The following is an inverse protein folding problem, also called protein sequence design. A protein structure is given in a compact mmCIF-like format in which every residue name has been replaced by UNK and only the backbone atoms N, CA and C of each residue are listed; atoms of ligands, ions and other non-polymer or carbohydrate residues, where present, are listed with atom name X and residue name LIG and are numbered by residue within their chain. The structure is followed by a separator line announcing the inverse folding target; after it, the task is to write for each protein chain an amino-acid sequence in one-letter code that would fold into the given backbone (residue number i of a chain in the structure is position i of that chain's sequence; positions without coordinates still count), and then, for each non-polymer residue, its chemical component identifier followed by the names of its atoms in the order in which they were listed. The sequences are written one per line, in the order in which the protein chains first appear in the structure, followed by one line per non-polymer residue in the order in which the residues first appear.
data_IF_056492615180
#
_entry.id   IF_056492615180
#
_cell.length_a   1.000
_cell.length_b   1.000
_cell.length_c   1.000
_cell.angle_alpha   90.00
_cell.angle_beta   90.00
_cell.angle_gamma   90.00
#
_symmetry.space_group_name_H-M   'P 1'
#
loop_
_entity.id
_entity.type
_entity.pdbx_description
1 polymer ?
#
# COMPACT_ATOMS: atom_id res chain seq x y z
N UNK A 1 -18.10 -35.16 20.13
CA UNK A 1 -18.44 -34.84 18.80
C UNK A 1 -17.09 -33.79 18.10
N UNK A 2 -16.39 -34.67 17.09
CA UNK A 2 -15.72 -34.12 16.34
C UNK A 2 -16.13 -33.13 15.71
N UNK A 3 -15.98 -31.62 15.58
CA UNK A 3 -16.71 -30.55 14.93
C UNK A 3 -15.82 -30.62 13.60
N UNK A 4 -16.49 -31.12 12.52
CA UNK A 4 -15.23 -31.33 10.88
C UNK A 4 -16.06 -29.45 10.63
N UNK A 5 -15.57 -29.23 9.22
CA UNK A 5 -15.94 -28.40 8.57
C UNK A 5 -17.10 -28.86 7.47
N UNK A 6 -18.23 -28.02 7.47
CA UNK A 6 -19.52 -28.24 6.91
C UNK A 6 -19.03 -27.39 5.33
N UNK A 7 -19.60 -28.02 4.05
CA UNK A 7 -19.99 -27.65 3.24
C UNK A 7 -21.08 -27.16 2.83
N UNK A 8 -21.58 -25.72 2.82
CA UNK A 8 -22.54 -24.86 2.10
C UNK A 8 -22.41 -24.76 0.68
N UNK A 9 -23.79 -24.57 -0.19
CA UNK A 9 -23.39 -24.16 -1.01
C UNK A 9 -24.17 -22.62 -1.23
N UNK A 10 -24.37 -21.97 -0.20
CA UNK A 10 -24.52 -20.93 0.21
C UNK A 10 -23.48 -19.87 0.62
N UNK A 11 -22.05 -21.25 1.08
CA UNK A 11 -21.11 -20.47 1.82
C UNK A 11 -20.08 -19.82 0.29
N UNK A 12 -20.31 -19.08 -0.35
CA UNK A 12 -19.41 -18.40 -1.77
C UNK A 12 -18.43 -17.76 -0.25
N UNK A 13 -17.19 -17.79 -1.20
CA UNK A 13 -15.88 -16.94 -0.66
C UNK A 13 -16.78 -15.24 -0.35
N UNK A 14 -16.07 -15.13 0.92
CA UNK A 14 -16.72 -13.36 1.21
C UNK A 14 -15.75 -12.73 0.29
N UNK A 15 -16.58 -11.87 -0.23
CA UNK A 15 -15.78 -10.82 -1.21
C UNK A 15 -15.12 -10.08 -0.34
N UNK A 16 -14.71 -9.69 0.88
CA UNK A 16 -13.73 -9.21 1.69
C UNK A 16 -12.80 -10.22 2.25
N UNK A 17 -12.48 -11.18 1.85
CA UNK A 17 -11.32 -11.83 2.00
C UNK A 17 -10.36 -11.80 1.22
N UNK A 18 -10.22 -10.12 0.55
CA UNK A 18 -8.92 -9.48 -0.30
C UNK A 18 -7.77 -10.38 0.60
N UNK A 19 -6.64 -10.63 0.06
CA UNK A 19 -5.94 -12.24 0.33
C UNK A 19 -4.67 -10.99 1.18
N UNK A 20 -5.11 -10.29 2.26
CA UNK A 20 -4.09 -9.98 3.23
C UNK A 20 -4.07 -10.76 4.40
N UNK A 21 -2.40 -10.72 4.67
CA UNK A 21 -2.34 -11.52 6.18
C UNK A 21 -3.01 -10.70 7.24
N UNK A 22 -3.09 -11.29 8.35
CA UNK A 22 -3.94 -10.47 9.52
C UNK A 22 -3.44 -9.52 9.90
N UNK A 23 -1.90 -9.47 9.94
CA UNK A 23 -1.16 -7.81 10.03
C UNK A 23 -1.58 -7.12 9.38
N UNK A 24 -1.75 -7.47 8.14
CA UNK A 24 -2.11 -5.77 7.04
C UNK A 24 -3.27 -5.91 7.27
N UNK A 25 -4.90 -6.77 7.30
CA UNK A 25 -5.92 -6.48 7.45
C UNK A 25 -6.29 -5.56 8.65
N UNK A 26 -5.83 -5.73 9.90
CA UNK A 26 -5.65 -4.96 11.19
C UNK A 26 -4.71 -3.72 10.95
N UNK A 27 -3.83 -3.82 9.84
CA UNK A 27 -3.41 -2.37 9.71
C UNK A 27 -4.05 -1.62 8.64
N UNK A 28 -4.89 -2.30 7.57
CA UNK A 28 -5.90 -1.59 6.55
C UNK A 28 -7.29 -1.23 7.85
N UNK A 29 -7.76 -1.72 8.88
CA UNK A 29 -9.17 -1.72 9.52
C UNK A 29 -8.63 -0.18 10.13
N UNK A 30 -7.19 -0.18 10.86
CA UNK A 30 -7.03 1.35 11.83
C UNK A 30 -6.28 2.03 10.86
N UNK A 31 -6.20 2.25 9.91
CA UNK A 31 -5.60 3.17 8.74
C UNK A 31 -4.12 3.58 9.48
N UNK A 32 -3.20 2.44 9.73
CA UNK A 32 -2.32 2.41 10.53
C UNK A 32 -0.62 1.98 9.75
N UNK A 33 0.14 2.45 9.80
CA UNK A 33 1.03 2.30 9.34
C UNK A 33 2.04 1.16 9.87
N UNK A 34 2.93 0.13 9.32
CA UNK A 34 3.25 0.77 7.45
C UNK A 34 1.95 0.15 6.99
N UNK A 35 1.17 0.96 5.95
CA UNK A 35 0.29 0.61 4.89
C UNK A 35 0.69 0.57 3.21
N UNK A 36 2.20 0.14 3.20
CA UNK A 36 2.63 0.80 1.80
C UNK A 36 1.55 0.17 0.28
N UNK A 37 1.39 1.22 -0.63
CA UNK A 37 0.76 0.92 -1.80
C UNK A 37 0.85 -0.30 -2.58
N UNK A 38 2.26 -0.92 -2.64
CA UNK A 38 2.72 -2.04 -3.20
C UNK A 38 1.79 -3.20 -2.52
N UNK A 39 1.28 -3.25 -1.47
CA UNK A 39 0.55 -4.37 -0.99
C UNK A 39 -0.82 -4.54 -1.60
N UNK A 40 -0.89 -3.69 -2.57
CA UNK A 40 -2.77 -3.82 -3.04
C UNK A 40 -1.81 -4.56 -5.03
N UNK A 41 -0.53 -5.18 -5.02
CA UNK A 41 -0.59 -6.25 -6.30
C UNK A 41 -0.99 -7.08 -5.67
N UNK A 42 -1.77 -7.56 -6.70
CA UNK A 42 -2.20 -8.57 -6.62
C UNK A 42 -1.67 -10.02 -6.75
N UNK A 43 -0.52 -9.86 -7.23
CA UNK A 43 0.32 -11.20 -7.34
C UNK A 43 1.34 -10.82 -6.17
N UNK A 44 1.57 -10.22 -5.45
CA UNK A 44 1.79 -10.05 -3.87
C UNK A 44 1.14 -10.18 -3.12
N UNK A 45 0.01 -10.13 -2.88
CA UNK A 45 -1.06 -10.87 -1.99
C UNK A 45 -0.82 -12.15 -2.28
N UNK A 46 -1.50 -12.94 -3.18
CA UNK A 46 -1.00 -14.06 -3.99
C UNK A 46 0.25 -14.75 -2.99
N UNK A 47 1.41 -14.04 -3.46
CA UNK A 47 2.46 -14.95 -2.70
C UNK A 47 2.15 -14.80 -1.15
N UNK A 48 1.97 -13.35 -0.93
CA UNK A 48 2.17 -13.47 1.17
C UNK A 48 1.00 -13.96 1.67
N UNK A 49 -0.21 -14.88 1.13
CA UNK A 49 -0.74 -16.08 1.48
C UNK A 49 -0.13 -16.91 1.91
N UNK A 50 0.52 -17.44 0.64
CA UNK A 50 1.49 -18.59 0.74
C UNK A 50 2.12 -18.72 1.82
N UNK A 51 3.32 -17.72 1.45
CA UNK A 51 3.89 -17.30 2.78
C UNK A 51 3.63 -17.57 4.00
N UNK A 52 2.67 -16.63 4.29
CA UNK A 52 1.77 -17.17 5.54
C UNK A 52 1.08 -18.48 6.15
N UNK A 53 1.14 -19.11 5.06
CA UNK A 53 0.00 -20.69 5.28
C UNK A 53 1.42 -21.07 5.24
N UNK A 54 2.82 -21.07 4.41
CA UNK A 54 3.73 -22.03 4.66
C UNK A 54 4.46 -21.62 6.46
N UNK A 55 4.47 -20.55 6.87
CA UNK A 55 5.00 -19.92 8.17
C UNK A 55 4.30 -20.84 9.17
N UNK A 56 2.87 -20.28 9.31
CA UNK A 56 2.36 -20.92 10.46
C UNK A 56 2.28 -22.19 10.45
N UNK A 57 2.61 -23.26 9.40
CA UNK A 57 2.31 -24.31 9.06
C UNK A 57 3.86 -25.13 9.74
N UNK A 58 5.26 -24.14 10.16
CA UNK A 58 5.84 -24.36 10.64
C UNK A 58 6.32 -23.71 11.97
N UNK A 59 5.40 -23.33 12.71
CA UNK A 59 5.54 -22.74 13.98
C UNK A 59 3.83 -22.71 14.69
N UNK A 60 3.95 -23.52 15.20
CA UNK A 60 2.96 -23.67 16.31
C UNK A 60 3.64 -23.18 18.01
N UNK A 61 3.33 -22.09 17.94
CA UNK A 61 3.47 -21.32 19.46
C UNK A 61 4.56 -19.60 18.59
N UNK A 62 3.77 -18.88 18.05
CA UNK A 62 4.03 -17.27 17.79
C UNK A 62 3.21 -16.56 18.67
N UNK A 63 3.62 -15.89 20.05
CA UNK A 63 2.57 -14.74 19.97
C UNK A 63 2.83 -13.77 19.23
N UNK A 64 1.28 -14.13 18.55
CA UNK A 64 0.78 -12.50 18.01
C UNK A 64 0.84 -11.00 18.45
N UNK A 65 1.36 -11.18 20.06
CA UNK A 65 1.12 -9.69 20.45
C UNK A 65 2.44 -8.54 19.69
N UNK A 66 3.48 -10.01 19.56
CA UNK A 66 5.07 -9.05 18.82
C UNK A 66 3.86 -8.06 17.29
N UNK A 67 4.30 -6.63 17.54
CA UNK A 67 3.97 -5.65 16.37
C UNK A 67 4.63 -5.68 15.15
N UNK A 68 5.67 -6.45 15.45
CA UNK A 68 6.72 -6.50 14.10
C UNK A 68 6.38 -7.52 13.16
N UNK A 69 6.33 -7.27 11.73
CA UNK A 69 5.86 -7.89 10.48
C UNK A 69 6.73 -8.75 10.29
N UNK A 70 6.45 -9.83 9.92
CA UNK A 70 7.14 -11.15 9.45
C UNK A 70 6.96 -11.98 8.42
N UNK A 71 6.17 -11.44 7.52
CA UNK A 71 5.48 -12.19 6.64
C UNK A 71 6.54 -11.53 5.42
N UNK A 72 6.10 -11.88 4.09
CA UNK A 72 6.64 -11.86 2.60
C UNK A 72 7.24 -10.61 2.35
N UNK A 73 8.51 -10.33 2.18
CA UNK A 73 8.96 -8.63 2.29
C UNK A 73 7.60 -7.77 0.82
N UNK A 74 7.58 -6.63 0.84
CA UNK A 74 7.06 -5.97 -0.10
C UNK A 74 7.81 -4.70 -0.17
N UNK A 75 7.90 -4.78 -1.72
CA UNK A 75 8.52 -3.42 -2.57
C UNK A 75 8.80 -2.51 -2.47
N UNK A 76 9.69 -1.64 -2.20
CA UNK A 76 9.57 -0.31 -1.75
C UNK A 76 8.76 0.90 -2.89
N UNK A 77 7.86 1.34 -2.17
CA UNK A 77 6.99 2.40 -2.64
C UNK A 77 8.05 3.40 -4.01
N UNK A 78 9.08 3.73 -3.23
CA UNK A 78 10.31 4.30 -4.34
C UNK A 78 10.42 3.43 -5.10
N UNK A 79 9.99 2.31 -5.78
CA UNK A 79 10.58 1.64 -7.29
C UNK A 79 9.31 1.19 -7.54
N UNK A 80 8.47 2.54 -7.84
CA UNK A 80 6.96 1.70 -8.42
C UNK A 80 6.85 2.34 -9.27
N UNK A 81 6.44 1.84 -10.78
CA UNK A 81 5.86 2.37 -11.89
C UNK A 81 4.71 3.40 -12.25
N UNK A 82 4.57 4.20 -13.09
CA UNK A 82 3.27 4.85 -12.97
C UNK A 82 1.98 3.64 -13.06
N UNK A 83 2.11 2.79 -13.78
CA UNK A 83 1.28 1.83 -14.16
C UNK A 83 1.01 0.79 -12.85
N UNK A 84 1.69 0.40 -12.34
CA UNK A 84 1.62 0.18 -11.04
C UNK A 84 1.05 0.66 -9.95
N UNK A 85 1.23 2.23 -9.73
CA UNK A 85 0.51 2.70 -9.00
C UNK A 85 -0.51 2.93 -9.28
N UNK A 86 -1.33 2.84 -10.32
CA UNK A 86 -2.63 3.55 -10.79
C UNK A 86 -3.53 2.11 -10.55
N UNK A 87 -2.98 0.98 -10.49
CA UNK A 87 -3.21 -0.23 -10.19
C UNK A 87 -3.51 -0.52 -8.75
N UNK A 88 -2.73 -0.68 -8.03
CA UNK A 88 -2.22 -0.55 -6.56
C UNK A 88 -3.42 0.71 -5.97
N UNK A 89 -3.30 1.79 -6.09
CA UNK A 89 -3.77 2.87 -5.99
C UNK A 89 -5.98 2.54 -5.85
N UNK A 90 -6.17 1.90 -7.56
CA UNK A 90 -7.84 1.42 -7.25
C UNK A 90 -7.85 0.03 -6.45
N UNK A 91 -6.66 -0.96 -6.44
CA UNK A 91 -7.30 -1.89 -4.97
C UNK A 91 -7.20 -1.14 -4.38
N UNK A 92 -6.12 -0.52 -3.24
CA UNK A 92 -6.66 0.49 -2.06
C UNK A 92 -8.10 0.84 -2.00
N UNK A 93 -8.42 2.09 -3.09
CA UNK A 93 -9.96 2.29 -3.26
C UNK A 93 -11.12 1.28 -2.83
N UNK A 94 -11.00 0.31 -3.69
CA UNK A 94 -11.90 -0.79 -3.76
C UNK A 94 -12.02 -1.55 -2.78
N UNK A 95 -10.48 -1.51 -1.68
CA UNK A 95 -10.70 -1.93 -0.54
C UNK A 95 -11.33 -1.12 0.88
N UNK A 96 -10.82 -0.30 0.35
CA UNK A 96 -11.64 1.08 1.64
C UNK A 96 -13.37 0.90 1.23
N UNK A 97 -13.30 0.73 0.67
CA UNK A 97 -15.02 0.50 0.34
C UNK A 97 -15.80 -1.00 0.33
N UNK A 98 -14.97 -1.88 0.63
CA UNK A 98 -16.05 -3.22 0.24
C UNK A 98 -15.40 -3.86 1.72
N UNK A 99 -13.89 -3.70 2.32
CA UNK A 99 -13.66 -3.67 3.42
C UNK A 99 -13.75 -3.15 4.41
N UNK A 100 -13.27 -1.72 4.61
CA UNK A 100 -13.17 -0.87 5.41
C UNK A 100 -14.26 0.02 5.95
N UNK A 101 -15.52 0.05 5.04
CA UNK A 101 -16.75 1.02 4.97
C UNK A 101 -16.15 2.10 5.37
N UNK A 102 -15.16 2.74 4.61
CA UNK A 102 -14.28 4.32 4.99
C UNK A 102 -14.76 5.02 3.73
N UNK A 103 -15.77 4.75 2.88
CA UNK A 103 -16.24 5.82 1.72
C UNK A 103 -15.93 7.38 1.74
N UNK A 104 -16.24 7.69 2.75
CA UNK A 104 -15.64 9.55 2.89
C UNK A 104 -14.23 9.54 2.61
N UNK A 105 -13.19 8.36 2.96
CA UNK A 105 -11.61 8.36 3.08
C UNK A 105 -11.53 8.01 1.32
N UNK A 106 -12.07 7.03 0.99
CA UNK A 106 -11.86 6.46 -0.42
C UNK A 106 -12.08 7.87 -1.36
N UNK A 107 -13.20 8.79 -1.27
CA UNK A 107 -13.14 9.71 -1.81
C UNK A 107 -12.11 10.92 -1.54
N UNK A 108 -11.58 11.24 -0.68
CA UNK A 108 -10.47 11.46 -0.08
C UNK A 108 -9.04 11.18 -0.86
N UNK A 109 -9.16 9.68 -1.46
CA UNK A 109 -8.01 9.07 -2.01
C UNK A 109 -8.29 9.21 -3.41
N UNK A 110 -9.56 9.48 -4.06
CA UNK A 110 -9.54 10.02 -5.36
C UNK A 110 -9.09 11.61 -5.66
N UNK A 111 -9.21 12.24 -5.20
CA UNK A 111 -9.20 13.62 -4.93
C UNK A 111 -7.49 14.15 -4.92
N UNK A 112 -6.83 13.14 -4.20
CA UNK A 112 -5.02 12.85 -3.63
C UNK A 112 -4.59 12.44 -5.15
N UNK A 113 -5.55 11.31 -5.81
CA UNK A 113 -5.03 10.85 -7.28
C UNK A 113 -5.03 12.27 -8.09
N UNK A 114 -6.30 12.88 -8.05
CA UNK A 114 -6.10 14.10 -8.82
C UNK A 114 -5.70 15.31 -9.09
N UNK A 115 -4.49 15.42 -7.71
CA UNK A 115 -3.84 16.54 -7.38
C UNK A 115 -2.34 15.99 -8.01
N UNK A 116 -1.57 14.16 -7.99
CA UNK A 116 -1.03 13.60 -7.98
C UNK A 116 -1.17 13.89 -9.30
N UNK A 117 -2.33 13.47 -10.39
CA UNK A 117 -1.82 13.34 -11.43
C UNK A 117 -1.82 14.99 -12.56
N UNK A 118 -1.79 15.77 -11.80
CA UNK A 118 -1.39 17.34 -11.57
C UNK A 118 -0.56 17.37 -11.58
N UNK A 119 0.43 17.11 -10.82
CA UNK A 119 1.41 17.17 -10.68
C UNK A 119 2.93 16.35 -11.75
N UNK A 120 2.06 14.87 -12.32
CA UNK A 120 3.10 14.48 -13.21
C UNK A 120 2.97 15.17 -15.03
N UNK A 121 1.69 16.04 -14.79
CA UNK A 121 1.45 17.10 -16.52
C UNK A 121 2.90 18.09 -15.94
N UNK A 122 2.62 19.07 -14.58
CA UNK A 122 3.68 20.09 -14.22
C UNK A 122 4.89 20.10 -13.92
N UNK A 123 5.11 18.79 -13.48
CA UNK A 123 6.58 18.72 -12.65
C UNK A 123 7.32 17.22 -13.00
N UNK A 124 6.55 16.26 -14.22
CA UNK A 124 6.74 15.42 -14.03
C UNK A 124 6.86 14.16 -13.12
N UNK A 125 7.08 12.64 -13.42
CA UNK A 125 6.81 11.75 -12.59
C UNK A 125 7.19 11.45 -11.60
N UNK A 126 8.86 11.55 -11.17
CA UNK A 126 9.47 11.48 -10.44
C UNK A 126 9.06 12.43 -9.01
N UNK A 127 9.00 13.74 -9.26
CA UNK A 127 8.05 14.60 -8.56
C UNK A 127 6.62 14.16 -8.03
N UNK A 128 5.97 13.96 -8.36
CA UNK A 128 4.89 12.89 -8.04
C UNK A 128 4.76 11.97 -7.41
N UNK A 129 5.83 11.27 -7.58
CA UNK A 129 5.74 9.59 -7.50
C UNK A 129 6.80 9.95 -5.64
N UNK A 130 7.78 11.16 -5.48
CA UNK A 130 8.40 11.46 -4.19
C UNK A 130 7.37 11.87 -3.12
N UNK A 131 6.15 13.35 -4.00
CA UNK A 131 4.98 13.88 -3.67
C UNK A 131 3.79 12.80 -2.64
N UNK A 132 3.54 11.80 -3.83
CA UNK A 132 2.26 10.77 -3.01
C UNK A 132 2.65 9.84 -1.49
N UNK A 133 4.31 9.18 -1.93
CA UNK A 133 4.77 8.59 -0.71
C UNK A 133 4.75 9.60 0.37
N UNK A 134 5.22 10.74 0.19
CA UNK A 134 5.15 11.94 1.49
C UNK A 134 4.17 12.17 2.44
N UNK A 135 3.14 12.40 0.99
CA UNK A 135 1.43 12.99 1.63
C UNK A 135 0.98 11.34 2.57
N UNK A 136 0.87 10.41 1.80
CA UNK A 136 0.47 9.34 2.37
C UNK A 136 1.43 8.72 3.80
N UNK A 137 2.76 8.76 3.40
CA UNK A 137 3.50 8.15 4.71
C UNK A 137 2.99 9.39 5.97
N UNK A 138 2.89 10.39 6.01
CA UNK A 138 2.66 11.30 6.81
C UNK A 138 0.44 11.12 7.33
N UNK A 139 0.11 10.52 6.64
CA UNK A 139 -1.54 10.61 6.58
C UNK A 139 -1.45 9.32 7.45
N UNK A 140 -0.77 8.73 7.58
CA UNK A 140 -0.64 7.38 8.35
C UNK A 140 -0.43 7.25 9.46
N UNK A 141 1.05 8.05 9.32
CA UNK A 141 2.10 8.00 10.80
C UNK A 141 0.88 9.21 11.74
N UNK A 142 0.18 10.44 10.90
CA UNK A 142 0.04 11.07 11.77
C UNK A 142 -1.58 11.32 12.34
N UNK A 143 -1.89 11.33 13.60
CA UNK A 143 -3.67 11.24 14.03
C UNK A 143 -3.64 13.12 14.29
N UNK A 144 -4.46 13.69 13.66
CA UNK A 144 -4.66 15.28 13.84
C UNK A 144 -5.93 15.29 14.93
N UNK A 145 -5.59 16.15 15.63
CA UNK A 145 -6.55 16.55 17.10
C UNK A 145 -7.75 17.83 16.59
N UNK A 146 -8.89 17.81 16.51
CA UNK A 146 -9.69 18.92 16.00
C UNK A 146 -10.16 19.51 17.48
N UNK A 147 -10.47 20.64 17.09
CA UNK A 147 -11.03 21.84 17.99
C UNK A 147 -12.15 20.77 18.82
N UNK A 148 -12.37 20.16 18.59
CA UNK A 148 -13.72 19.18 19.41
C UNK A 148 -13.33 17.79 20.51
N UNK A 149 -11.62 17.81 20.34
CA UNK A 149 -11.31 16.70 21.14
C UNK A 149 -11.05 15.25 20.12
N UNK A 150 -12.03 15.28 18.85
CA UNK A 150 -12.36 14.17 18.17
C UNK A 150 -10.61 13.85 17.24
N UNK A 151 -10.31 13.00 16.66
CA UNK A 151 -9.33 12.89 16.22
C UNK A 151 -9.32 12.28 15.14
N UNK A 152 -8.41 12.79 13.65
CA UNK A 152 -8.76 12.40 12.32
C UNK A 152 -7.50 12.33 11.39
N UNK A 153 -7.60 11.39 10.36
CA UNK A 153 -6.31 11.38 9.41
C UNK A 153 -5.86 12.63 8.76
N UNK A 154 -4.93 12.87 8.58
CA UNK A 154 -4.24 13.81 8.05
C UNK A 154 -4.73 14.08 6.99
N UNK A 155 -5.45 16.16 6.70
CA UNK A 155 -5.93 16.01 5.31
C UNK A 155 -5.41 16.14 3.91
N UNK A 156 -5.87 15.32 3.27
CA UNK A 156 -4.86 14.51 1.78
C UNK A 156 -5.89 15.46 0.31
N UNK A 157 -6.74 15.97 0.89
CA UNK A 157 -8.17 16.48 0.09
C UNK A 157 -7.23 18.20 -1.03
N UNK A 158 -6.43 18.00 -0.44
CA UNK A 158 -5.16 19.63 -0.72
C UNK A 158 -3.81 19.67 -0.71
N UNK A 159 -4.16 20.55 -1.99
CA UNK A 159 -2.16 19.93 -2.42
C UNK A 159 -1.55 20.94 -1.40
N UNK A 160 -0.68 20.24 -0.82
CA UNK A 160 0.54 20.30 0.11
C UNK A 160 1.43 20.99 -0.21
N UNK A 161 1.31 22.51 -0.91
CA UNK A 161 2.71 23.56 -1.31
C UNK A 161 3.92 23.10 -1.12
N UNK A 162 4.35 22.75 0.58
CA UNK A 162 5.36 22.49 0.52
C UNK A 162 6.22 21.48 0.30
N UNK A 163 5.72 20.17 0.34
CA UNK A 163 5.86 18.58 0.20
C UNK A 163 6.02 18.92 -1.33
N UNK A 164 4.84 19.74 -2.13
CA UNK A 164 5.23 19.46 -3.54
C UNK A 164 6.37 19.81 -3.55
N UNK A 165 6.35 21.09 -3.21
CA UNK A 165 8.04 22.01 -3.75
C UNK A 165 9.27 21.33 -2.82
N UNK A 166 9.06 20.41 -2.34
CA UNK A 166 10.31 19.51 -1.89
C UNK A 166 10.79 18.77 -2.73
N UNK A 167 9.43 17.99 -2.90
CA UNK A 167 9.42 17.08 -4.09
C UNK A 167 9.86 17.38 -5.23
N UNK A 168 9.90 18.76 -6.05
CA UNK A 168 10.18 19.29 -6.61
C UNK A 168 11.82 19.46 -7.05
N UNK A 169 11.99 19.79 -6.07
CA UNK A 169 13.54 20.54 -5.65
C UNK A 169 14.35 19.31 -5.36
N UNK A 170 13.78 18.13 -5.20
CA UNK A 170 14.66 16.70 -5.24
C UNK A 170 14.64 16.28 -6.39
N UNK A 171 13.97 16.08 -7.10
CA UNK A 171 13.38 15.73 -8.40
C UNK A 171 14.58 16.45 -9.51
N UNK A 172 14.50 17.99 -9.70
CA UNK A 172 15.33 18.70 -10.20
C UNK A 172 16.84 18.59 -9.62
N UNK A 173 17.09 18.30 -8.57
CA UNK A 173 18.54 18.18 -8.12
C UNK A 173 19.13 17.29 -8.66
N UNK A 174 18.40 15.56 -8.82
CA UNK A 174 18.98 14.72 -9.00
C UNK A 174 18.43 14.30 -11.13
N UNK A 175 18.39 15.46 -11.47
CA UNK A 175 18.12 16.04 -12.59
C UNK A 175 16.53 14.64 -13.05
N UNK A 176 15.97 14.87 -12.67
CA UNK A 176 14.69 13.90 -12.56
C UNK A 176 13.46 14.06 -13.41
N UNK A 177 13.07 15.22 -13.76
CA UNK A 177 12.26 15.73 -14.16
C UNK A 177 11.24 15.33 -15.62
N UNK A 178 12.07 15.25 -16.21
CA UNK A 178 11.95 14.82 -17.54
C UNK A 178 11.41 13.73 -18.07
N UNK A 179 11.74 12.58 -16.80
CA UNK A 179 11.76 11.03 -16.81
C UNK A 179 10.06 10.71 -16.71
N UNK A 180 9.50 9.84 -17.97
CA UNK A 180 8.43 9.71 -17.83
C UNK A 180 7.91 8.17 -16.73
N UNK A 181 8.89 7.26 -16.27
CA UNK A 181 9.02 6.49 -15.63
C UNK A 181 9.62 6.36 -14.65
N UNK A 182 9.54 5.34 -13.59
CA UNK A 182 10.55 5.37 -12.39
C UNK A 182 12.02 5.00 -12.98
N UNK A 183 13.10 5.55 -12.32
CA UNK A 183 14.50 5.04 -12.28
C UNK A 183 15.14 4.11 -11.48
N UNK A 184 14.47 3.49 -10.21
CA UNK A 184 14.80 3.45 -9.46
C UNK A 184 13.88 1.53 -9.36
N UNK A 185 13.59 1.63 -10.38
CA UNK A 185 12.87 0.41 -10.33
C UNK A 185 14.11 -0.78 -10.39
N UNK A 186 14.39 -1.93 -9.51
CA UNK A 186 15.68 -2.86 -9.78
C UNK A 186 15.47 -3.56 -10.86
N UNK A 187 16.16 -3.82 -12.00
CA UNK A 187 16.34 -4.46 -13.23
C UNK A 187 16.37 -6.18 -12.73
N UNK A 188 15.59 -6.96 -12.80
CA UNK A 188 15.13 -7.96 -12.44
C UNK A 188 16.82 -8.31 -12.67
N UNK A 189 17.58 -8.79 -11.63
CA UNK A 189 18.39 -9.09 -11.74
C UNK A 189 18.45 -10.68 -11.75
N UNK A 190 18.80 -11.36 -12.97
CA UNK A 190 18.45 -13.02 -13.75
C UNK A 190 19.94 -13.48 -12.59
N UNK A 191 19.65 -14.03 -12.02
CA UNK A 191 20.39 -15.28 -11.23
C UNK A 191 18.96 -16.08 -10.62
N UNK A 192 18.92 -17.21 -11.81
CA UNK A 192 19.58 -18.63 -11.49
C UNK A 192 20.55 -19.12 -11.55
N UNK A 193 21.38 -19.50 -10.73
CA UNK A 193 22.50 -20.31 -10.56
C UNK A 193 21.90 -21.41 -11.29
N UNK A 194 21.39 -21.87 -12.55
CA UNK A 194 22.36 -23.40 -13.00
C UNK A 194 23.62 -23.73 -12.08
N UNK A 195 23.22 -25.08 -11.46
CA UNK A 195 24.39 -25.82 -10.85
C UNK A 195 24.04 -27.38 -10.90
N UNK A 196 24.13 -27.89 -12.10
CA UNK A 196 24.62 -28.95 -12.21
C UNK A 196 25.49 -28.90 -12.08
N UNK A 197 25.51 -30.53 -11.10
CA UNK A 197 26.80 -31.27 -10.79
C UNK A 197 26.10 -32.19 -9.91
#
# INVERSE_FOLDING_TARGET
MHGGVIFDVEAGPDTADIGFTPYFKRNLLELKAPLPLTIFKKTWQDEAIVYHSKKKAKLETIDLAKQDYTGRPYPSEYTQLYLEWSVDHQGFHTVLIRICDYEKFAGWLLTHRRITDQIVIEDGFMTRLRYDINVWMNALARRVTLPDGRVSMANILILNKEIAQKAYGKARRYNELEFTENLYVEEVGDQLPENGQ
#
